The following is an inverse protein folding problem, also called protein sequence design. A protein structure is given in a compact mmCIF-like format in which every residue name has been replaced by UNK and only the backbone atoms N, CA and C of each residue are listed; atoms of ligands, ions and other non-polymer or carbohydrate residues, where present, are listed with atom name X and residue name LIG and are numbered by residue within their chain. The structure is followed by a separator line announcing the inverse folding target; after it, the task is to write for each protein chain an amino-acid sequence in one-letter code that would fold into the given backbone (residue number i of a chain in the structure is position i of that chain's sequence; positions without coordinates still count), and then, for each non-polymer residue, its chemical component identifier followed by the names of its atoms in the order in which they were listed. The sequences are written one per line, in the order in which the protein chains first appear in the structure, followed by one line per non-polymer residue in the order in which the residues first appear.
data_IF_717410107979
#
_entry.id   IF_717410107979
#
_cell.length_a   1.000
_cell.length_b   1.000
_cell.length_c   1.000
_cell.angle_alpha   90.00
_cell.angle_beta   90.00
_cell.angle_gamma   90.00
#
_symmetry.space_group_name_H-M   'P 1'
#
loop_
_entity.id
_entity.type
_entity.pdbx_description
1 polymer ?
#
# COMPACT_ATOMS: atom_id res chain seq x y z
N UNK A 1 7.51 -2.99 26.73
CA UNK A 1 7.66 -1.44 26.99
C UNK A 1 7.47 -0.82 25.65
N UNK A 2 6.86 0.26 25.68
CA UNK A 2 5.53 0.64 26.54
C UNK A 2 4.21 0.81 25.07
N UNK A 3 3.09 0.21 25.31
CA UNK A 3 2.19 0.09 24.31
C UNK A 3 1.56 1.42 24.13
N UNK A 4 1.37 2.52 25.75
CA UNK A 4 0.51 3.81 26.14
C UNK A 4 0.72 4.97 25.55
N UNK A 5 2.03 4.95 24.21
CA UNK A 5 2.44 6.44 23.63
C UNK A 5 1.63 6.40 22.23
N UNK A 6 1.01 5.56 21.79
CA UNK A 6 0.40 5.59 20.10
C UNK A 6 -0.69 5.09 20.20
N UNK A 7 -1.49 5.60 21.25
CA UNK A 7 -2.65 5.73 21.25
C UNK A 7 -2.87 7.55 20.63
N UNK A 8 -3.04 8.08 19.10
CA UNK A 8 -2.97 9.56 19.03
C UNK A 8 -4.46 10.15 20.06
N UNK A 9 -3.75 10.39 20.54
CA UNK A 9 -4.83 11.93 21.47
C UNK A 9 -5.17 12.33 20.62
N UNK A 10 -6.82 12.05 19.99
CA UNK A 10 -7.12 12.87 19.27
C UNK A 10 -7.60 14.12 20.14
N UNK A 11 -6.56 14.96 19.98
CA UNK A 11 -7.13 16.33 20.38
C UNK A 11 -7.75 17.21 19.95
N UNK A 12 -9.02 17.03 20.20
CA UNK A 12 -9.86 18.39 19.64
C UNK A 12 -8.84 19.62 18.92
N UNK A 13 -8.09 20.21 19.31
CA UNK A 13 -7.17 20.99 18.59
C UNK A 13 -6.18 20.31 17.43
N UNK A 14 -6.09 19.65 17.34
CA UNK A 14 -5.54 18.77 16.04
C UNK A 14 -6.64 18.40 15.04
N UNK A 15 -7.70 18.10 15.29
CA UNK A 15 -8.67 17.67 14.36
C UNK A 15 -8.86 18.33 12.79
N UNK A 16 -8.47 19.61 13.17
CA UNK A 16 -8.11 20.64 12.13
C UNK A 16 -7.28 20.07 11.02
N UNK A 17 -6.21 20.04 11.73
CA UNK A 17 -4.61 19.63 11.37
C UNK A 17 -4.86 18.37 10.58
N UNK A 18 -5.87 17.32 10.68
CA UNK A 18 -5.63 16.14 10.65
C UNK A 18 -6.68 15.92 9.27
N UNK A 19 -7.55 16.65 9.14
CA UNK A 19 -8.78 17.02 7.79
C UNK A 19 -7.45 17.79 6.72
N UNK A 20 -7.22 19.07 7.27
CA UNK A 20 -6.50 19.65 5.90
C UNK A 20 -5.10 18.38 5.09
N UNK A 21 -4.59 17.48 6.35
CA UNK A 21 -3.61 16.40 6.05
C UNK A 21 -4.40 15.58 5.10
N UNK A 22 -5.23 14.89 5.54
CA UNK A 22 -5.93 13.65 4.74
C UNK A 22 -6.56 14.54 3.63
N UNK A 23 -6.95 15.76 3.35
CA UNK A 23 -7.35 16.24 1.97
C UNK A 23 -6.17 16.37 1.23
N UNK A 24 -5.19 17.10 1.41
CA UNK A 24 -3.92 16.82 0.38
C UNK A 24 -3.10 15.54 0.02
N UNK A 25 -3.53 14.42 1.22
CA UNK A 25 -3.38 13.04 0.68
C UNK A 25 -4.25 12.32 0.36
N UNK A 26 -5.23 12.76 0.06
CA UNK A 26 -6.47 12.20 -0.93
C UNK A 26 -6.27 12.87 -2.25
N UNK A 27 -5.77 14.02 -2.19
CA UNK A 27 -5.72 14.63 -4.02
C UNK A 27 -4.47 14.12 -4.37
N UNK A 28 -2.92 13.99 -3.72
CA UNK A 28 -1.73 13.28 -4.42
C UNK A 28 -2.09 12.27 -4.49
N UNK A 29 -2.93 10.84 -3.66
CA UNK A 29 -2.90 9.71 -4.03
C UNK A 29 -3.92 9.47 -5.43
N UNK A 30 -4.86 10.26 -5.34
CA UNK A 30 -6.09 9.84 -6.93
C UNK A 30 -5.14 9.97 -7.92
N UNK A 31 -4.02 10.86 -8.67
CA UNK A 31 -3.46 10.74 -9.84
C UNK A 31 -2.15 9.46 -9.77
N UNK A 32 -1.88 9.28 -8.76
CA UNK A 32 -0.86 7.88 -8.65
C UNK A 32 -1.74 7.15 -8.68
N UNK A 33 -2.89 6.77 -8.15
CA UNK A 33 -3.81 5.37 -8.62
C UNK A 33 -4.36 4.83 -10.02
N UNK A 34 -4.22 6.78 -10.74
CA UNK A 34 -4.79 6.38 -12.39
C UNK A 34 -3.08 6.19 -13.14
N UNK A 35 -2.27 7.12 -12.53
CA UNK A 35 -0.97 6.89 -13.05
C UNK A 35 -0.77 5.21 -13.01
N UNK A 36 -0.72 4.86 -12.32
CA UNK A 36 -0.24 3.54 -11.73
C UNK A 36 -1.19 2.41 -12.39
N UNK A 37 -2.36 3.06 -12.88
CA UNK A 37 -3.26 1.68 -13.78
C UNK A 37 -3.13 1.92 -14.91
N UNK A 38 -3.13 3.35 -15.33
CA UNK A 38 -2.44 3.24 -16.89
C UNK A 38 -1.24 2.58 -17.43
N UNK A 39 -0.61 2.72 -16.46
CA UNK A 39 1.17 1.90 -16.79
C UNK A 39 1.09 0.27 -16.66
N UNK A 40 0.08 -0.18 -15.58
CA UNK A 40 0.55 -1.32 -15.29
C UNK A 40 -0.55 -2.40 -16.72
N UNK A 41 -0.96 -1.74 -17.58
CA UNK A 41 -1.99 -2.19 -18.73
C UNK A 41 -3.18 -2.98 -17.81
N UNK A 42 -3.53 -2.72 -17.10
CA UNK A 42 -4.89 -3.07 -16.37
C UNK A 42 -6.09 -2.41 -15.97
N UNK A 43 -7.39 -3.02 -15.71
CA UNK A 43 -8.29 -1.08 -15.61
C UNK A 43 -8.33 -0.38 -14.81
N UNK A 44 -8.46 1.19 -15.51
CA UNK A 44 -7.92 1.88 -14.18
C UNK A 44 -8.44 1.64 -13.16
N UNK A 45 -9.97 1.27 -12.97
CA UNK A 45 -10.84 0.90 -11.95
C UNK A 45 -10.05 0.35 -10.69
N UNK A 46 -9.43 -0.55 -11.35
CA UNK A 46 -9.11 -1.72 -10.33
C UNK A 46 -7.79 -1.44 -9.54
N UNK A 47 -6.61 -0.55 -10.05
CA UNK A 47 -5.91 0.69 -9.15
C UNK A 47 -7.19 1.46 -8.14
N UNK A 48 -7.50 2.27 -8.91
CA UNK A 48 -8.41 3.28 -7.96
C UNK A 48 -9.70 2.19 -6.79
N UNK A 49 -9.81 1.22 -6.71
CA UNK A 49 -10.74 -0.18 -5.98
C UNK A 49 -9.20 -0.32 -4.99
N UNK A 50 -8.14 -0.81 -5.60
CA UNK A 50 -7.31 -1.33 -4.56
C UNK A 50 -6.72 -0.36 -3.96
N UNK A 51 -6.52 1.12 -3.95
CA UNK A 51 -6.20 1.92 -3.17
C UNK A 51 -6.63 2.62 -2.23
N UNK A 52 -8.41 2.38 -2.61
CA UNK A 52 -9.43 2.93 -1.20
C UNK A 52 -9.69 2.10 -0.44
N UNK A 53 -9.88 0.75 -0.89
CA UNK A 53 -9.73 -0.58 -0.32
C UNK A 53 -8.74 -0.61 1.19
N UNK A 54 -7.73 -0.89 0.14
CA UNK A 54 -6.31 -0.62 0.64
C UNK A 54 -6.05 0.46 1.83
N UNK A 55 -6.49 1.87 1.53
CA UNK A 55 -6.16 2.76 2.13
C UNK A 55 -7.01 3.02 3.89
N UNK A 56 -8.16 2.04 3.14
CA UNK A 56 -9.52 1.89 3.94
C UNK A 56 -9.11 0.50 5.63
N UNK A 57 -9.02 -0.59 4.83
CA UNK A 57 -8.74 -1.59 5.71
C UNK A 57 -7.19 -1.65 6.57
N UNK A 58 -6.18 -0.98 5.89
CA UNK A 58 -5.02 -1.05 6.35
C UNK A 58 -4.89 0.03 7.52
N UNK A 59 -5.30 1.16 6.97
CA UNK A 59 -5.28 2.15 8.49
C UNK A 59 -6.31 1.72 9.17
N UNK A 60 -7.48 0.39 9.49
CA UNK A 60 -7.98 0.36 10.72
C UNK A 60 -7.11 -0.62 11.27
N UNK A 61 -6.02 -1.59 10.60
CA UNK A 61 -4.93 -2.38 11.35
C UNK A 61 -4.02 -1.51 11.82
N UNK A 62 -3.88 -0.81 11.02
CA UNK A 62 -2.54 -0.04 11.26
C UNK A 62 -2.18 0.23 12.45
N UNK A 63 -1.29 0.00 13.43
CA UNK A 63 -0.97 0.85 14.89
C UNK A 63 -0.31 1.87 14.87
N UNK A 64 -0.28 2.69 13.45
CA UNK A 64 0.65 3.84 13.29
C UNK A 64 -0.01 5.12 12.92
N UNK A 65 -0.03 5.83 13.50
CA UNK A 65 -0.14 7.11 13.41
C UNK A 65 0.07 8.28 11.93
N UNK A 66 0.93 7.49 11.01
CA UNK A 66 1.27 8.08 10.09
C UNK A 66 1.04 7.52 8.96
N UNK A 67 0.79 6.30 8.70
CA UNK A 67 0.85 5.56 8.08
C UNK A 67 0.31 5.18 6.91
N UNK A 68 -0.07 6.06 5.88
CA UNK A 68 -0.72 5.95 4.46
C UNK A 68 -0.29 4.68 3.46
N UNK A 69 -1.29 4.05 3.42
CA UNK A 69 -1.36 2.85 2.60
C UNK A 69 -1.42 2.84 1.35
N UNK A 70 -0.80 2.46 0.11
CA UNK A 70 -0.88 2.99 -1.65
C UNK A 70 -0.17 1.87 -2.03
N UNK A 71 -1.01 1.69 -3.59
CA UNK A 71 0.43 0.72 -4.29
C UNK A 71 1.51 1.24 -4.40
N UNK A 72 2.61 0.50 -4.09
CA UNK A 72 4.11 0.59 -5.05
C UNK A 72 4.84 0.82 -5.85
N UNK A 73 5.05 1.74 -6.71
CA UNK A 73 5.05 2.15 -7.85
C UNK A 73 6.16 1.07 -8.29
N UNK A 74 6.59 0.43 -7.95
CA UNK A 74 7.74 -0.98 -8.27
C UNK A 74 6.64 -2.06 -9.11
N UNK A 75 5.42 -2.06 -7.85
CA UNK A 75 4.38 -3.04 -8.46
C UNK A 75 4.07 -3.13 -9.52
N UNK A 76 4.20 -1.93 -10.25
CA UNK A 76 3.36 -1.60 -12.00
C UNK A 76 3.92 -2.66 -12.54
N UNK A 77 5.30 -2.68 -12.89
CA UNK A 77 6.25 -3.24 -13.63
C UNK A 77 5.95 -4.86 -13.50
N UNK A 78 5.61 -5.58 -12.24
CA UNK A 78 5.38 -6.48 -11.90
C UNK A 78 4.10 -6.96 -12.46
N UNK A 79 3.36 -6.08 -12.66
CA UNK A 79 1.68 -6.23 -12.66
C UNK A 79 1.64 -6.69 -13.97
N UNK A 80 2.37 -5.57 -15.03
CA UNK A 80 2.38 -5.47 -16.61
C UNK A 80 2.79 -6.69 -17.16
N UNK A 81 4.08 -6.79 -16.30
CA UNK A 81 5.36 -8.40 -16.88
C UNK A 81 4.06 -9.72 -16.72
N UNK A 82 3.41 -9.83 -15.49
CA UNK A 82 2.39 -10.35 -15.02
C UNK A 82 1.24 -11.14 -15.95
N UNK A 83 0.52 -9.68 -16.67
CA UNK A 83 -0.51 -9.77 -17.12
C UNK A 83 -0.28 -10.22 -18.84
N UNK A 84 1.41 -9.85 -19.12
CA UNK A 84 1.51 -10.19 -20.65
C UNK A 84 2.04 -11.75 -20.55
N UNK A 85 2.36 -12.35 -19.54
CA UNK A 85 2.93 -13.89 -19.28
C UNK A 85 1.67 -14.18 -19.21
N UNK A 86 0.83 -14.03 -18.37
CA UNK A 86 -0.31 -15.10 -17.99
C UNK A 86 -1.93 -14.55 -19.13
N UNK A 87 -1.50 -13.48 -19.82
CA UNK A 87 -2.81 -13.42 -21.20
C UNK A 87 -3.98 -13.12 -20.06
N UNK A 88 -4.20 -13.60 -19.07
CA UNK A 88 -5.91 -13.80 -18.91
C UNK A 88 -5.53 -12.71 -17.22
N UNK A 89 -6.50 -11.83 -17.42
CA UNK A 89 -6.44 -11.02 -15.81
C UNK A 89 -7.16 -12.08 -14.85
N UNK A 90 -8.32 -12.71 -14.99
CA UNK A 90 -8.72 -13.63 -13.93
C UNK A 90 -7.11 -14.70 -13.12
N UNK A 91 -6.30 -14.87 -14.01
CA UNK A 91 -5.00 -15.64 -13.65
C UNK A 91 -4.32 -14.79 -12.68
N UNK A 92 -4.32 -13.85 -13.37
CA UNK A 92 -3.84 -12.44 -12.48
C UNK A 92 -3.96 -12.23 -10.72
N UNK A 93 -5.54 -12.06 -10.91
CA UNK A 93 -6.38 -11.93 -9.24
C UNK A 93 -6.44 -13.57 -8.36
N UNK A 94 -5.94 -14.17 -9.31
CA UNK A 94 -5.42 -15.94 -8.37
C UNK A 94 -4.43 -16.02 -7.66
N UNK A 95 -3.28 -15.52 -8.90
CA UNK A 95 -2.34 -15.16 -8.02
C UNK A 95 -2.37 -14.21 -7.48
N UNK A 96 -2.55 -13.06 -7.08
CA UNK A 96 -2.77 -12.12 -6.28
C UNK A 96 -3.24 -12.11 -4.92
N UNK A 97 -4.21 -13.35 -5.02
CA UNK A 97 -4.88 -14.38 -3.65
C UNK A 97 -4.03 -14.92 -3.10
N UNK A 98 -3.16 -15.93 -3.73
CA UNK A 98 -2.32 -16.36 -3.42
C UNK A 98 -1.13 -15.38 -2.56
N UNK A 99 -0.50 -14.58 -3.31
CA UNK A 99 0.56 -13.83 -2.90
C UNK A 99 0.06 -13.28 -1.52
N UNK A 100 -0.90 -12.93 -1.21
CA UNK A 100 -1.57 -12.31 0.01
C UNK A 100 -1.63 -13.38 1.16
N UNK A 101 -2.25 -14.46 0.94
CA UNK A 101 -1.96 -15.74 1.58
C UNK A 101 -0.77 -15.64 1.85
N UNK A 102 0.31 -15.55 0.98
CA UNK A 102 1.46 -15.79 1.63
C UNK A 102 2.11 -14.97 2.40
N UNK A 103 1.68 -13.63 2.27
CA UNK A 103 2.21 -12.42 2.80
C UNK A 103 1.09 -12.33 4.65
N UNK A 104 0.16 -12.94 4.39
CA UNK A 104 0.09 -13.01 6.10
C UNK A 104 0.69 -14.19 6.49
N UNK A 105 1.12 -15.13 5.80
CA UNK A 105 2.08 -15.94 6.66
C UNK A 105 3.32 -15.84 6.93
N UNK A 106 4.35 -15.22 6.37
CA UNK A 106 4.95 -14.41 6.90
C UNK A 106 4.86 -13.39 7.86
N UNK A 107 3.59 -12.59 7.93
CA UNK A 107 3.58 -11.94 8.61
C UNK A 107 3.50 -12.39 9.83
N UNK A 108 2.93 -13.69 10.15
CA UNK A 108 2.55 -14.39 11.63
C UNK A 108 4.30 -14.87 11.95
N UNK A 109 4.83 -15.05 10.87
CA UNK A 109 6.56 -15.86 11.36
C UNK A 109 7.18 -14.61 11.79
N UNK A 110 6.58 -13.64 11.52
CA UNK A 110 7.58 -12.41 11.95
C UNK A 110 8.86 -12.03 10.95
N UNK A 111 8.96 -12.39 9.54
CA UNK A 111 10.12 -12.35 8.92
C UNK A 111 9.90 -11.12 8.20
N UNK A 112 9.41 -10.01 8.65
CA UNK A 112 9.35 -8.76 8.17
C UNK A 112 10.28 -7.73 8.87
N UNK A 113 11.13 -8.22 10.15
CA UNK A 113 12.61 -7.96 10.32
C UNK A 113 13.79 -8.25 8.90
N UNK A 114 13.26 -8.79 7.97
CA UNK A 114 14.14 -8.84 6.74
C UNK A 114 14.29 -8.17 6.09
N UNK A 115 13.40 -7.23 5.94
CA UNK A 115 13.00 -5.43 4.89
C UNK A 115 13.87 -4.96 5.80
N UNK A 116 14.18 -4.89 7.20
CA UNK A 116 15.29 -3.81 7.65
C UNK A 116 16.70 -4.18 6.83
N UNK A 117 17.10 -4.73 6.51
CA UNK A 117 18.23 -5.34 6.17
C UNK A 117 18.66 -4.93 5.03
N UNK A 118 17.56 -4.07 3.75
CA UNK A 118 17.60 -3.91 2.52
C UNK A 118 17.73 -2.91 2.08
N UNK A 119 18.31 -1.83 3.59
CA UNK A 119 18.31 -0.43 2.89
C UNK A 119 19.73 0.36 3.13
N UNK A 120 20.33 -0.60 3.48
CA UNK A 120 22.10 0.11 3.46
C UNK A 120 22.78 0.03 1.90
N UNK A 121 21.97 -0.86 1.09
CA UNK A 121 22.87 -0.66 -0.40
C UNK A 121 22.45 0.04 -1.63
N UNK A 122 20.86 0.39 -1.39
CA UNK A 122 20.57 0.41 -2.99
C UNK A 122 20.36 2.15 -3.10
N UNK A 123 20.27 2.99 -2.10
CA UNK A 123 20.33 4.63 -1.97
C UNK A 123 20.98 5.65 -2.96
N UNK A 124 21.65 4.37 -3.62
CA UNK A 124 22.76 5.05 -4.67
C UNK A 124 22.20 5.20 -6.29
N UNK A 125 20.89 4.15 -6.60
CA UNK A 125 20.19 4.56 -7.67
C UNK A 125 18.70 5.13 -7.73
N UNK A 126 18.00 5.84 -7.00
CA UNK A 126 17.19 6.94 -6.95
C UNK A 126 17.22 8.18 -6.34
#
# INVERSE_FOLDING_TARGET
MNILYSFPRVSWDNLRHDFSAGLVVFLISLPLCIGIGFASGAPIVSGLISGIVGGIVISLISKSPLSVSGPAAGLTVIVFDSIKTLGNFNDFLLALCLAGIFQIILGFLKAGILSNFFLLQWLRVC
#
